data_IF_555977267140
#
_entry.id   IF_555977267140
#
_cell.length_a   1.000
_cell.length_b   1.000
_cell.length_c   1.000
_cell.angle_alpha   90.00
_cell.angle_beta   90.00
_cell.angle_gamma   90.00
#
_symmetry.space_group_name_H-M   'P 1'
#
loop_
_entity.id
_entity.type
_entity.pdbx_description
1 polymer ?
#
# COMPACT_ATOMS: atom_id res chain seq x y z
N UNK A 1 -12.36 -8.60 -3.53
CA UNK A 1 -13.74 -8.63 -3.25
C UNK A 1 -15.05 -8.38 -4.20
N UNK A 2 -15.90 -9.05 -3.92
CA UNK A 2 -17.20 -8.66 -4.23
C UNK A 2 -17.46 -7.28 -4.19
N UNK A 3 -17.79 -5.94 -5.42
CA UNK A 3 -17.98 -5.25 -5.39
C UNK A 3 -19.19 -4.58 -3.99
N UNK A 4 -19.64 -5.21 -3.68
CA UNK A 4 -21.15 -4.65 -2.81
C UNK A 4 -20.53 -4.53 -1.24
N UNK A 5 -19.19 -5.70 -0.94
CA UNK A 5 -18.57 -5.68 -0.12
C UNK A 5 -17.46 -4.73 0.42
N UNK A 6 -16.63 -4.92 -0.54
CA UNK A 6 -15.74 -3.70 -0.82
C UNK A 6 -16.21 -2.07 -0.76
N UNK A 7 -17.26 -1.99 -1.48
CA UNK A 7 -17.95 -0.46 -1.49
C UNK A 7 -18.41 -0.37 0.51
N UNK A 8 -18.73 -1.24 0.92
CA UNK A 8 -19.64 -1.43 2.44
C UNK A 8 -17.73 -1.07 3.35
N UNK A 9 -17.05 -2.14 2.96
CA UNK A 9 -15.59 -1.44 3.78
C UNK A 9 -15.22 -0.62 3.43
N UNK A 10 -14.80 -0.20 2.71
CA UNK A 10 -14.40 1.29 2.14
C UNK A 10 -15.20 2.49 2.76
N UNK A 11 -16.15 2.17 2.79
CA UNK A 11 -16.98 3.57 3.30
C UNK A 11 -17.01 3.52 5.04
N UNK A 12 -16.99 2.25 5.78
CA UNK A 12 -16.61 1.80 6.99
C UNK A 12 -15.14 2.58 7.81
N UNK A 13 -14.42 2.19 6.49
CA UNK A 13 -12.82 2.88 6.90
C UNK A 13 -12.66 4.17 6.04
N UNK A 14 -13.69 4.83 5.93
CA UNK A 14 -13.82 6.26 5.51
C UNK A 14 -12.51 6.08 4.20
N UNK A 15 -12.47 5.64 3.33
CA UNK A 15 -11.90 5.56 2.25
C UNK A 15 -12.42 6.53 0.95
N UNK A 16 -11.61 6.87 0.12
CA UNK A 16 -12.24 7.79 -0.60
C UNK A 16 -12.39 7.31 -2.01
N UNK A 17 -11.90 6.43 -2.53
CA UNK A 17 -11.82 5.80 -3.41
C UNK A 17 -11.44 3.70 -3.31
N UNK A 18 -11.87 3.62 -4.19
CA UNK A 18 -11.95 1.80 -3.74
C UNK A 18 -11.61 0.74 -5.33
N UNK A 19 -10.86 0.16 -5.51
CA UNK A 19 -11.13 -1.09 -6.53
C UNK A 19 -11.69 -2.48 -6.21
N UNK A 20 -12.51 -2.63 -6.79
CA UNK A 20 -13.21 -4.02 -6.35
C UNK A 20 -12.41 -4.89 -7.62
N UNK A 21 -12.65 -6.14 -7.46
CA UNK A 21 -12.10 -7.31 -8.53
C UNK A 21 -10.80 -6.70 -9.02
N UNK A 22 -9.89 -6.39 -8.32
CA UNK A 22 -8.40 -5.77 -9.03
C UNK A 22 -7.73 -7.00 -9.56
N UNK A 23 -7.26 -6.58 -10.78
CA UNK A 23 -6.19 -7.53 -11.38
C UNK A 23 -5.07 -6.92 -10.72
N UNK A 24 -3.32 -7.61 -10.68
CA UNK A 24 -2.06 -7.37 -10.68
C UNK A 24 -2.25 -6.29 -11.15
N UNK A 25 -2.07 -6.26 -12.93
CA UNK A 25 -1.80 -5.21 -13.67
C UNK A 25 -2.58 -3.53 -13.06
N UNK A 26 -4.04 -3.74 -12.67
CA UNK A 26 -4.78 -2.71 -12.42
C UNK A 26 -4.16 -1.93 -10.65
N UNK A 27 -3.50 -2.45 -10.40
CA UNK A 27 -2.81 -2.39 -8.97
C UNK A 27 -1.63 -1.29 -9.60
N UNK A 28 -0.83 -1.97 -10.46
CA UNK A 28 0.28 -1.33 -10.88
C UNK A 28 -0.03 -0.24 -11.74
N UNK A 29 -1.27 -0.04 -12.54
CA UNK A 29 -1.51 0.74 -13.58
C UNK A 29 -2.27 2.05 -12.43
N UNK A 30 -2.63 1.46 -11.22
CA UNK A 30 -3.10 2.93 -10.50
C UNK A 30 -1.96 3.62 -9.89
N UNK A 31 -0.81 2.59 -9.65
CA UNK A 31 0.58 3.41 -8.72
C UNK A 31 1.08 4.47 -9.35
N UNK A 32 1.50 3.79 -11.00
CA UNK A 32 1.94 4.74 -11.90
C UNK A 32 1.31 5.52 -12.45
N UNK A 33 0.03 5.38 -12.37
CA UNK A 33 -1.05 7.31 -12.41
C UNK A 33 -0.74 8.19 -11.33
N UNK A 34 -1.08 7.45 -10.06
CA UNK A 34 -0.87 8.46 -8.96
C UNK A 34 0.53 8.99 -9.15
N UNK A 35 1.56 8.15 -9.07
CA UNK A 35 2.54 9.33 -9.25
C UNK A 35 3.15 9.49 -10.57
N UNK A 36 2.59 9.46 -11.35
CA UNK A 36 2.94 11.02 -12.73
C UNK A 36 2.24 11.65 -12.63
N UNK A 37 1.18 11.95 -11.68
CA UNK A 37 0.28 13.23 -10.74
C UNK A 37 1.62 13.91 -9.79
N UNK A 38 2.86 13.38 -9.42
CA UNK A 38 3.67 13.55 -8.63
C UNK A 38 3.81 13.60 -7.47
N UNK A 39 2.53 12.81 -7.25
CA UNK A 39 2.13 11.94 -5.46
C UNK A 39 3.44 10.97 -5.26
N UNK A 40 3.68 11.16 -3.86
CA UNK A 40 4.06 9.78 -3.61
C UNK A 40 3.31 8.76 -2.90
N UNK A 41 3.39 7.27 -3.69
CA UNK A 41 2.78 6.37 -3.13
C UNK A 41 2.82 5.17 -2.31
N UNK A 42 2.27 5.10 -1.19
CA UNK A 42 2.76 4.20 -0.09
C UNK A 42 1.71 2.97 -0.51
N UNK A 43 2.18 1.55 -0.95
CA UNK A 43 1.22 0.23 -0.86
C UNK A 43 1.99 -0.67 0.06
N UNK A 44 0.80 -1.22 0.67
CA UNK A 44 0.90 -2.83 1.20
C UNK A 44 0.31 -3.43 0.94
N UNK A 45 1.02 -4.64 1.29
CA UNK A 45 0.60 -5.53 0.38
C UNK A 45 0.79 -7.58 1.54
N UNK A 46 -0.17 -8.53 1.11
CA UNK A 46 1.15 -9.78 1.91
C UNK A 46 1.00 -10.99 0.66
N UNK A 47 0.40 -10.86 -0.70
CA UNK A 47 0.64 -11.61 -1.70
C UNK A 47 1.65 -12.08 -2.21
N UNK A 48 2.16 -12.88 -2.82
CA UNK A 48 3.20 -12.81 -4.00
C UNK A 48 2.68 -12.38 -5.57
N UNK A 49 1.10 -11.89 -5.58
CA UNK A 49 0.54 -11.12 -6.43
C UNK A 49 0.70 -9.54 -6.04
N UNK A 50 1.42 -8.86 -4.78
CA UNK A 50 1.89 -7.74 -4.62
C UNK A 50 2.46 -7.46 -4.79
N UNK A 51 3.78 -8.50 -4.83
CA UNK A 51 5.04 -8.21 -4.87
C UNK A 51 5.73 -7.40 -6.30
N UNK A 52 4.85 -7.66 -6.88
CA UNK A 52 5.81 -6.39 -8.08
C UNK A 52 4.85 -5.05 -7.74
N UNK A 53 3.62 -4.67 -7.40
CA UNK A 53 2.92 -3.48 -6.80
C UNK A 53 3.83 -2.82 -6.30
N UNK A 54 4.18 -3.80 -4.68
CA UNK A 54 5.10 -3.22 -4.00
C UNK A 54 6.61 -3.03 -4.15
N UNK A 55 7.05 -3.84 -5.12
CA UNK A 55 8.51 -2.85 -6.06
C UNK A 55 8.51 -1.71 -6.45
N UNK A 56 7.15 -1.37 -6.91
CA UNK A 56 7.00 -0.56 -8.53
C UNK A 56 6.70 1.05 -7.08
N UNK A 57 5.82 0.59 -6.34
CA UNK A 57 5.84 1.96 -5.07
C UNK A 57 6.76 2.59 -4.06
N UNK A 58 6.58 3.98 -4.46
CA UNK A 58 7.75 4.70 -3.65
C UNK A 58 8.14 4.09 -2.13
N UNK A 59 7.02 3.51 -1.54
CA UNK A 59 6.96 2.95 0.06
C UNK A 59 6.22 2.01 -0.28
N UNK A 60 6.60 0.52 -0.21
CA UNK A 60 6.09 -0.90 0.03
C UNK A 60 6.29 -1.64 1.31
N UNK A 61 5.34 -1.60 1.93
CA UNK A 61 5.42 -2.27 3.45
C UNK A 61 4.62 -3.95 3.33
N UNK A 62 5.69 -4.84 3.28
CA UNK A 62 5.32 -6.41 2.81
C UNK A 62 4.57 -6.60 4.96
N UNK A 63 3.45 -7.47 5.10
CA UNK A 63 3.06 -8.21 6.22
C UNK A 63 4.27 -8.98 6.60
N UNK A 64 4.05 -9.48 7.80
CA UNK A 64 5.14 -10.85 8.66
C UNK A 64 4.42 -11.55 8.02
N UNK A 65 2.97 -12.13 8.16
CA UNK A 65 2.28 -12.89 7.29
C UNK A 65 2.37 -13.31 6.27
N UNK A 66 2.83 -12.23 5.21
CA UNK A 66 3.30 -12.34 3.83
C UNK A 66 3.92 -13.47 3.58
N UNK A 67 3.70 -13.36 1.81
CA UNK A 67 4.77 -14.58 1.31
C UNK A 67 6.20 -13.71 1.62
N UNK A 68 7.41 -14.88 1.47
CA UNK A 68 8.95 -14.28 1.03
C UNK A 68 8.44 -13.55 0.13
N UNK A 69 8.24 -13.64 -1.45
CA UNK A 69 7.88 -12.82 -2.26
C UNK A 69 7.62 -11.55 -2.15
N UNK A 70 6.96 -11.35 -1.21
CA UNK A 70 6.27 -9.83 -1.14
C UNK A 70 7.40 -9.26 0.27
N UNK A 71 7.91 -10.24 1.26
CA UNK A 71 9.19 -9.69 1.80
C UNK A 71 10.06 -8.98 0.82
N UNK A 72 10.41 -9.52 0.23
CA UNK A 72 11.46 -9.06 -0.54
C UNK A 72 11.48 -8.22 -1.67
N UNK A 73 10.12 -7.98 -2.03
CA UNK A 73 9.80 -6.87 -2.97
C UNK A 73 9.85 -5.96 -2.07
N UNK A 74 9.00 -5.61 -0.87
CA UNK A 74 8.63 -4.30 -0.24
C UNK A 74 9.47 -3.80 0.65
N UNK A 75 10.14 -2.61 0.48
CA UNK A 75 11.21 -1.79 1.48
C UNK A 75 11.08 -2.12 2.80
N UNK A 76 10.16 -1.88 3.90
CA UNK A 76 9.71 -2.41 5.10
C UNK A 76 8.65 -3.87 5.63
N UNK A 77 8.85 -4.60 6.34
CA UNK A 77 8.11 -5.51 6.68
C UNK A 77 7.32 -5.09 8.36
N UNK A 78 6.37 -4.96 7.81
CA UNK A 78 5.41 -5.08 9.45
C UNK A 78 5.37 -6.18 10.11
N UNK A 79 5.99 -6.19 11.28
CA UNK A 79 6.00 -7.36 11.81
C UNK A 79 4.62 -7.55 12.96
N UNK A 80 3.60 -6.54 12.76
CA UNK A 80 2.64 -6.77 13.54
C UNK A 80 1.63 -7.51 12.49
N UNK A 81 1.99 -7.26 11.34
CA UNK A 81 0.45 -7.47 9.98
C UNK A 81 -0.46 -6.30 10.12
N UNK A 82 -0.37 -5.56 10.83
CA UNK A 82 -1.35 -4.32 10.32
C UNK A 82 -1.46 -3.19 9.65
N UNK A 83 -1.93 -3.18 8.31
CA UNK A 83 -2.29 -2.42 7.36
C UNK A 83 -2.17 -0.96 8.03
N UNK A 84 -2.71 -0.44 9.13
CA UNK A 84 -2.87 0.54 9.54
C UNK A 84 -1.52 1.88 10.00
N UNK A 85 -0.52 0.81 10.00
CA UNK A 85 0.93 1.35 10.18
C UNK A 85 1.26 1.89 9.29
N UNK A 86 0.67 1.88 7.81
CA UNK A 86 1.40 2.78 6.72
C UNK A 86 0.76 4.24 7.19
N UNK A 87 -0.30 4.55 7.94
CA UNK A 87 -0.25 6.01 8.24
C UNK A 87 0.96 6.35 9.11
N UNK A 88 1.72 5.73 10.04
CA UNK A 88 2.49 5.99 11.12
C UNK A 88 4.03 5.91 10.36
N UNK A 89 4.19 5.33 9.48
CA UNK A 89 5.17 5.23 8.51
C UNK A 89 5.43 6.91 7.61
N UNK A 90 4.57 7.13 7.23
CA UNK A 90 4.12 8.53 6.66
C UNK A 90 4.43 9.81 7.26
N UNK A 91 3.63 9.25 8.70
CA UNK A 91 3.79 10.30 9.64
C UNK A 91 5.52 10.42 10.43
N UNK A 92 5.47 9.79 10.68
CA UNK A 92 7.11 9.64 10.93
C UNK A 92 8.41 10.40 10.11
N UNK A 93 8.32 9.98 8.71
CA UNK A 93 8.99 10.53 7.37
C UNK A 93 8.42 12.21 7.47
N UNK A 94 7.51 12.32 7.70
CA UNK A 94 7.08 14.00 7.39
C UNK A 94 7.87 14.04 8.78
N UNK A 95 7.54 13.97 9.91
CA UNK A 95 8.24 14.51 11.25
C UNK A 95 10.13 14.78 10.72
N UNK A 96 10.72 14.05 10.36
CA UNK A 96 11.88 13.46 10.02
C UNK A 96 12.18 14.69 9.39
N UNK A 97 11.44 15.45 8.21
CA UNK A 97 12.11 16.43 7.11
C UNK A 97 11.44 17.80 7.69
N UNK A 98 10.90 17.19 8.69
CA UNK A 98 9.57 19.25 9.38
C UNK A 98 11.69 19.67 10.34
N UNK A 99 12.05 18.23 10.92
CA UNK A 99 13.17 18.69 12.09
C UNK A 99 14.62 18.76 11.53
N UNK A 100 14.69 18.70 10.34
CA UNK A 100 15.89 18.67 9.15
C UNK A 100 15.94 20.24 8.33
N UNK A 101 14.53 21.22 8.13
CA UNK A 101 14.34 21.98 7.73
C UNK A 101 15.09 23.38 8.65
#
# INVERSE_FOLDING_TARGET
DNPLTAATIAKEAGLDEFIAECKPEDKIDAIEKEQSEGRIVAMTGDGTNDAPALAQADVGLAMNSGTTAAKEAANMVDLDSDPTKILEVVEIGKQLLITRG
#
